data_IF_554443529809
#
_entry.id   IF_554443529809
#
_cell.length_a   1.000
_cell.length_b   1.000
_cell.length_c   1.000
_cell.angle_alpha   90.00
_cell.angle_beta   90.00
_cell.angle_gamma   90.00
#
_symmetry.space_group_name_H-M   'P 1'
#
loop_
_entity.id
_entity.type
_entity.pdbx_description
1 polymer ?
#
# COMPACT_ATOMS: atom_id res chain seq x y z
N UNK A 1 -1.85 -4.89 -16.07
CA UNK A 1 -1.81 -6.55 -15.02
C UNK A 1 -1.99 -7.03 -15.51
N UNK A 2 -3.73 -7.25 -16.34
CA UNK A 2 -3.94 -8.64 -17.09
C UNK A 2 -3.39 -8.77 -18.40
N UNK A 3 -2.96 -7.78 -18.96
CA UNK A 3 -2.17 -7.99 -20.59
C UNK A 3 -0.89 -8.69 -20.50
N UNK A 4 -0.54 -8.34 -19.09
CA UNK A 4 0.97 -8.59 -18.75
C UNK A 4 0.63 -10.26 -18.11
N UNK A 5 -0.41 -11.00 -17.85
CA UNK A 5 -0.10 -12.59 -16.92
C UNK A 5 -1.20 -12.92 -18.53
N UNK A 6 -1.88 -12.70 -19.31
CA UNK A 6 -1.76 -13.16 -20.83
C UNK A 6 -0.51 -13.32 -21.46
N UNK A 7 -0.24 -12.21 -21.60
CA UNK A 7 1.27 -11.77 -22.33
C UNK A 7 2.20 -13.09 -22.24
N UNK A 8 2.80 -13.30 -21.06
CA UNK A 8 3.12 -14.63 -20.05
C UNK A 8 3.21 -16.20 -20.61
N UNK A 9 1.28 -15.78 -19.97
CA UNK A 9 1.01 -17.49 -19.96
C UNK A 9 1.01 -17.60 -21.84
N UNK A 10 0.63 -16.72 -22.48
CA UNK A 10 0.59 -17.32 -23.91
C UNK A 10 2.20 -17.37 -24.50
N UNK A 11 2.91 -17.05 -24.13
CA UNK A 11 4.18 -16.79 -24.46
C UNK A 11 4.91 -18.21 -23.75
N UNK A 12 4.70 -18.77 -22.84
CA UNK A 12 5.19 -19.88 -22.22
C UNK A 12 4.23 -20.95 -23.10
N UNK A 13 3.00 -20.70 -23.08
CA UNK A 13 2.34 -22.17 -24.18
C UNK A 13 3.16 -22.23 -25.76
N UNK A 14 3.77 -20.96 -25.89
CA UNK A 14 4.00 -21.01 -27.76
C UNK A 14 5.49 -21.52 -27.31
N UNK A 15 6.65 -21.38 -26.49
CA UNK A 15 7.39 -21.66 -25.61
C UNK A 15 7.27 -23.35 -25.96
N UNK A 16 6.19 -24.09 -25.60
CA UNK A 16 6.01 -25.60 -25.22
C UNK A 16 5.64 -25.66 -26.54
N UNK A 17 4.83 -25.33 -27.51
CA UNK A 17 4.64 -25.48 -28.94
C UNK A 17 5.83 -25.15 -29.94
N UNK A 18 6.87 -24.88 -29.77
CA UNK A 18 7.80 -24.58 -30.37
C UNK A 18 9.18 -25.34 -30.34
N UNK A 19 8.58 -26.45 -28.94
CA UNK A 19 10.01 -27.00 -28.34
C UNK A 19 9.02 -28.41 -28.39
N UNK A 20 8.08 -29.09 -28.98
CA UNK A 20 7.65 -30.09 -28.73
C UNK A 20 8.75 -31.10 -29.71
N UNK A 21 8.96 -32.25 -28.91
CA UNK A 21 9.97 -33.46 -29.11
C UNK A 21 11.27 -33.31 -30.44
N UNK A 22 11.22 -32.24 -31.07
CA UNK A 22 12.65 -31.82 -32.06
C UNK A 22 13.64 -31.04 -31.94
N UNK A 23 13.41 -30.54 -30.78
CA UNK A 23 14.74 -28.80 -30.86
C UNK A 23 15.20 -29.06 -29.29
N UNK A 24 14.54 -29.82 -28.75
CA UNK A 24 14.65 -29.48 -26.87
C UNK A 24 15.69 -31.05 -26.39
N UNK A 25 16.66 -30.63 -25.37
CA UNK A 25 17.89 -31.75 -25.39
C UNK A 25 17.00 -32.88 -24.24
N UNK A 26 16.89 -34.07 -24.43
CA UNK A 26 16.31 -34.98 -23.80
C UNK A 26 15.75 -34.68 -21.92
N UNK A 27 16.99 -34.32 -21.69
CA UNK A 27 17.17 -33.82 -19.91
C UNK A 27 16.64 -33.04 -19.78
N UNK A 28 16.74 -31.74 -20.81
CA UNK A 28 15.53 -30.28 -20.29
C UNK A 28 14.18 -30.82 -20.38
N UNK A 29 13.82 -31.73 -20.97
CA UNK A 29 12.42 -32.25 -21.18
C UNK A 29 12.02 -33.20 -20.20
N UNK A 30 12.95 -33.95 -19.41
CA UNK A 30 12.89 -34.90 -18.71
C UNK A 30 12.60 -34.13 -17.33
N UNK A 31 13.36 -32.93 -17.22
CA UNK A 31 13.42 -31.74 -15.55
C UNK A 31 12.59 -31.34 -15.86
N UNK A 32 11.55 -31.06 -16.72
CA UNK A 32 10.36 -30.00 -16.73
C UNK A 32 9.44 -31.20 -16.91
N UNK A 33 9.08 -32.14 -17.07
CA UNK A 33 8.27 -33.10 -16.96
C UNK A 33 8.16 -33.81 -15.40
N UNK A 34 9.10 -33.90 -14.54
CA UNK A 34 9.16 -34.25 -13.34
C UNK A 34 8.87 -33.38 -12.47
N UNK A 35 8.61 -31.97 -12.72
CA UNK A 35 8.19 -30.92 -12.26
C UNK A 35 6.96 -30.69 -12.70
N UNK A 36 6.49 -31.12 -13.34
CA UNK A 36 4.99 -30.88 -13.76
C UNK A 36 4.46 -29.77 -14.30
N UNK A 37 5.76 -29.00 -15.44
CA UNK A 37 5.42 -27.80 -15.63
C UNK A 37 4.54 -27.85 -16.53
N UNK A 38 4.40 -28.87 -17.76
CA UNK A 38 3.46 -28.73 -18.41
C UNK A 38 1.73 -29.05 -18.46
N UNK A 39 1.58 -29.81 -16.98
CA UNK A 39 0.57 -30.29 -16.50
C UNK A 39 0.05 -28.66 -16.42
N UNK A 40 0.79 -28.15 -15.24
CA UNK A 40 0.39 -27.13 -14.38
C UNK A 40 0.15 -26.00 -15.50
N UNK A 41 0.70 -25.62 -16.17
CA UNK A 41 0.50 -24.47 -17.39
C UNK A 41 -0.69 -24.86 -18.40
N UNK A 42 -0.36 -26.19 -18.40
CA UNK A 42 -2.05 -26.49 -19.75
C UNK A 42 -3.60 -26.57 -18.32
N UNK A 43 -2.97 -26.64 -17.34
CA UNK A 43 -4.62 -26.22 -16.11
C UNK A 43 -4.65 -25.07 -15.99
N UNK A 44 -3.62 -24.02 -15.73
CA UNK A 44 -3.57 -22.73 -15.33
C UNK A 44 -4.96 -21.78 -16.07
N UNK A 45 -5.63 -21.37 -15.73
CA UNK A 45 -6.86 -20.13 -15.46
C UNK A 45 -6.50 -18.86 -14.95
N UNK A 46 -7.39 -17.94 -15.36
CA UNK A 46 -6.71 -16.57 -14.35
C UNK A 46 -7.75 -17.18 -13.25
N UNK A 47 -7.62 -16.35 -12.22
CA UNK A 47 -8.47 -16.40 -11.47
C UNK A 47 -9.78 -15.65 -11.42
N UNK A 48 -10.81 -15.54 -11.36
CA UNK A 48 -12.21 -14.73 -11.50
C UNK A 48 -11.60 -13.76 -9.76
N UNK A 49 -12.00 -12.67 -10.33
CA UNK A 49 -11.78 -11.79 -8.73
C UNK A 49 -13.17 -12.07 -8.46
N UNK A 50 -13.18 -12.08 -6.68
CA UNK A 50 -14.52 -11.50 -5.86
C UNK A 50 -15.06 -10.50 -6.74
N UNK A 51 -16.64 -10.16 -6.88
CA UNK A 51 -17.45 -9.30 -7.87
C UNK A 51 -17.92 -8.51 -6.14
N UNK A 52 -17.74 -7.22 -6.48
CA UNK A 52 -18.34 -6.19 -5.35
C UNK A 52 -19.61 -6.34 -5.23
N UNK A 53 -19.95 -6.12 -4.03
CA UNK A 53 -21.33 -6.94 -3.30
C UNK A 53 -22.73 -5.81 -4.02
N UNK A 54 -21.77 -4.26 -3.92
CA UNK A 54 -22.41 -3.22 -4.63
C UNK A 54 -22.50 -3.04 -5.97
N UNK A 55 -23.38 -2.87 -6.57
CA UNK A 55 -23.74 -2.60 -8.36
C UNK A 55 -22.91 -1.32 -8.30
N UNK A 56 -21.89 -1.32 -9.29
CA UNK A 56 -21.63 -0.15 -9.61
C UNK A 56 -22.59 1.01 -10.34
N UNK A 57 -23.40 2.11 -10.14
CA UNK A 57 -23.38 3.03 -10.75
C UNK A 57 -22.65 4.12 -12.07
N UNK A 58 -23.71 3.97 -13.21
CA UNK A 58 -22.76 4.67 -13.82
C UNK A 58 -22.93 6.55 -13.49
N UNK A 59 -21.45 7.08 -13.46
CA UNK A 59 -20.93 8.10 -13.51
C UNK A 59 -22.19 9.45 -14.34
N UNK A 60 -22.82 10.10 -14.12
CA UNK A 60 -23.07 11.15 -15.00
C UNK A 60 -22.31 11.87 -15.37
N UNK A 61 -21.49 12.36 -14.94
CA UNK A 61 -19.35 12.82 -15.30
C UNK A 61 -18.65 12.00 -15.70
N UNK A 62 -17.68 12.18 -16.24
CA UNK A 62 -16.47 11.45 -16.09
C UNK A 62 -15.88 12.53 -14.87
N UNK A 63 -14.96 11.63 -14.36
CA UNK A 63 -14.05 11.97 -13.15
C UNK A 63 -12.99 13.22 -13.28
N UNK A 64 -12.24 13.54 -14.42
CA UNK A 64 -12.02 14.19 -14.67
C UNK A 64 -12.81 16.09 -15.26
N UNK A 65 -13.97 15.76 -15.18
CA UNK A 65 -14.96 16.96 -15.60
C UNK A 65 -15.85 16.72 -14.82
N UNK A 66 -16.18 16.28 -13.40
CA UNK A 66 -17.29 16.19 -11.98
C UNK A 66 -17.02 17.76 -11.93
N UNK A 67 -18.59 18.07 -12.00
CA UNK A 67 -18.82 19.36 -11.56
C UNK A 67 -18.43 19.65 -10.06
N UNK A 68 -18.32 20.53 -9.22
CA UNK A 68 -18.22 21.06 -8.16
C UNK A 68 -19.45 21.46 -7.05
N UNK A 69 -20.72 20.68 -7.58
CA UNK A 69 -21.36 20.98 -7.23
C UNK A 69 -21.76 19.48 -6.33
N UNK A 70 -22.27 20.00 -4.37
CA UNK A 70 -22.12 18.32 -3.95
C UNK A 70 -22.55 17.41 -4.33
N UNK A 71 -23.81 17.50 -5.13
CA UNK A 71 -24.44 16.03 -5.40
C UNK A 71 -23.30 15.10 -6.51
N UNK A 72 -22.55 15.82 -7.56
CA UNK A 72 -22.05 15.16 -8.32
C UNK A 72 -20.79 14.33 -7.76
N UNK A 73 -20.19 15.32 -6.70
CA UNK A 73 -18.74 15.28 -6.03
C UNK A 73 -19.08 13.81 -5.10
N UNK A 74 -20.20 14.02 -4.93
CA UNK A 74 -20.52 12.27 -3.52
C UNK A 74 -20.69 11.14 -4.70
N UNK A 75 -21.05 11.73 -5.90
CA UNK A 75 -21.65 10.74 -6.76
C UNK A 75 -20.23 10.38 -7.03
N UNK A 76 -19.24 10.90 -7.83
CA UNK A 76 -17.72 10.93 -7.67
C UNK A 76 -16.70 9.90 -6.62
N UNK A 77 -17.57 10.80 -5.37
CA UNK A 77 -16.65 9.79 -4.02
C UNK A 77 -17.33 8.40 -4.18
N UNK A 78 -18.56 8.12 -4.13
CA UNK A 78 -19.27 6.37 -4.20
C UNK A 78 -18.82 5.66 -5.40
N UNK A 79 -18.70 6.49 -6.62
CA UNK A 79 -17.88 5.30 -7.49
C UNK A 79 -16.12 4.99 -6.98
N UNK A 80 -16.02 6.34 -6.41
CA UNK A 80 -13.86 5.79 -5.99
C UNK A 80 -14.48 5.19 -5.01
N UNK A 81 -15.00 4.43 -4.35
CA UNK A 81 -15.21 4.28 -2.90
C UNK A 81 -15.67 2.27 -3.76
N UNK A 82 -16.64 2.28 -4.22
CA UNK A 82 -16.48 0.77 -5.42
C UNK A 82 -15.45 0.33 -5.80
N UNK A 83 -14.80 1.23 -6.63
CA UNK A 83 -13.64 1.27 -7.17
C UNK A 83 -12.36 0.47 -6.30
N UNK A 84 -12.68 1.16 -5.01
CA UNK A 84 -11.33 0.98 -3.78
C UNK A 84 -11.57 -0.76 -3.88
N UNK A 85 -12.66 -0.70 -3.40
CA UNK A 85 -13.11 -2.32 -3.41
C UNK A 85 -13.32 -3.48 -4.27
N UNK A 86 -13.27 -3.06 -5.43
CA UNK A 86 -13.25 -4.20 -6.42
C UNK A 86 -11.75 -3.97 -6.69
N UNK A 87 -11.27 -3.04 -6.39
CA UNK A 87 -9.53 -3.36 -6.59
C UNK A 87 -8.78 -4.07 -6.01
N UNK A 88 -9.57 -4.36 -4.77
CA UNK A 88 -9.13 -5.20 -3.50
C UNK A 88 -9.30 -6.52 -4.22
N UNK A 89 -10.30 -6.64 -4.42
CA UNK A 89 -10.68 -7.97 -4.64
C UNK A 89 -9.62 -8.47 -6.00
N UNK A 90 -9.50 -7.73 -7.35
CA UNK A 90 -8.88 -7.70 -7.88
C UNK A 90 -7.59 -8.03 -8.10
N UNK A 91 -6.70 -7.54 -6.99
CA UNK A 91 -5.49 -7.50 -6.25
C UNK A 91 -5.41 -8.89 -5.67
N UNK A 92 -6.29 -9.18 -4.91
CA UNK A 92 -6.23 -10.57 -4.67
C UNK A 92 -5.81 -11.81 -5.26
N UNK A 93 -6.92 -12.04 -6.71
CA UNK A 93 -7.26 -12.40 -7.65
C UNK A 93 -5.72 -12.38 -8.46
N UNK A 94 -4.66 -11.11 -8.92
CA UNK A 94 -3.80 -11.15 -9.47
C UNK A 94 -2.61 -11.63 -8.68
N UNK A 95 -2.60 -11.30 -7.06
CA UNK A 95 -1.27 -11.65 -6.65
C UNK A 95 -1.21 -12.83 -6.31
N UNK A 96 -2.60 -13.92 -6.53
CA UNK A 96 -2.63 -15.58 -6.68
C UNK A 96 -2.18 -15.71 -8.02
N UNK A 97 -2.71 -15.31 -9.41
CA UNK A 97 -2.55 -15.58 -10.21
C UNK A 97 -0.63 -15.29 -10.99
N UNK A 98 -0.08 -14.07 -10.19
CA UNK A 98 1.17 -13.62 -10.32
C UNK A 98 1.92 -14.77 -9.88
N UNK A 99 1.96 -15.08 -8.72
CA UNK A 99 2.63 -16.14 -7.83
C UNK A 99 2.64 -17.39 -8.53
N UNK A 100 1.68 -17.82 -9.30
CA UNK A 100 1.57 -19.39 -9.81
C UNK A 100 2.19 -19.15 -11.31
N UNK A 101 2.35 -18.04 -11.71
CA UNK A 101 2.67 -17.93 -13.44
C UNK A 101 4.87 -17.31 -12.66
N UNK A 102 4.85 -17.25 -12.63
CA UNK A 102 6.02 -16.96 -11.56
C UNK A 102 7.05 -18.11 -11.19
N UNK A 103 6.14 -19.03 -10.23
CA UNK A 103 6.64 -20.14 -10.05
C UNK A 103 7.16 -21.13 -10.90
N UNK A 104 6.05 -21.01 -12.18
CA UNK A 104 6.17 -21.80 -13.47
C UNK A 104 7.36 -21.67 -13.90
N UNK A 105 7.77 -20.23 -14.19
CA UNK A 105 8.97 -20.01 -15.08
C UNK A 105 9.97 -20.07 -14.08
N UNK A 106 9.89 -19.48 -13.22
CA UNK A 106 11.28 -20.48 -11.99
C UNK A 106 11.50 -21.66 -12.40
N UNK A 107 10.55 -22.46 -11.90
CA UNK A 107 10.33 -23.89 -12.18
C UNK A 107 11.15 -24.34 -13.59
N UNK A 108 10.90 -23.44 -14.62
CA UNK A 108 11.16 -23.83 -16.17
C UNK A 108 12.66 -23.30 -15.99
N UNK A 109 13.00 -21.83 -15.31
CA UNK A 109 14.92 -21.63 -15.68
C UNK A 109 15.13 -22.37 -14.63
N UNK A 110 14.87 -22.42 -13.65
CA UNK A 110 15.90 -23.53 -12.65
C UNK A 110 16.21 -24.59 -13.22
N UNK A 111 15.29 -25.40 -13.64
CA UNK A 111 15.52 -26.96 -13.63
C UNK A 111 15.82 -27.14 -15.42
N UNK A 112 15.81 -26.26 -16.31
CA UNK A 112 16.33 -26.15 -17.59
C UNK A 112 17.30 -25.12 -18.28
N UNK A 113 17.85 -24.27 -17.19
CA UNK A 113 18.49 -22.71 -17.34
C UNK A 113 17.98 -22.24 -18.79
N UNK A 114 16.94 -21.83 -18.73
CA UNK A 114 16.41 -21.85 -20.41
C UNK A 114 16.70 -19.82 -20.03
N UNK A 115 17.04 -18.94 -19.57
CA UNK A 115 17.30 -18.23 -19.58
C UNK A 115 18.40 -17.87 -20.97
N UNK A 116 19.36 -18.50 -20.69
CA UNK A 116 20.54 -18.80 -21.94
C UNK A 116 20.05 -19.79 -23.12
N UNK A 117 17.89 -19.95 -23.51
CA UNK A 117 17.98 -20.90 -24.46
C UNK A 117 17.98 -19.78 -25.49
N UNK A 118 17.90 -19.83 -26.84
CA UNK A 118 17.22 -19.07 -28.06
C UNK A 118 16.14 -19.07 -28.12
N UNK A 119 15.07 -20.37 -27.64
CA UNK A 119 13.92 -20.35 -28.17
C UNK A 119 13.26 -19.64 -27.05
N UNK A 120 13.61 -20.33 -25.79
CA UNK A 120 13.13 -19.46 -24.74
C UNK A 120 13.40 -17.54 -24.73
N UNK A 121 14.44 -16.87 -25.33
CA UNK A 121 14.65 -15.46 -25.46
C UNK A 121 13.44 -15.14 -26.59
N UNK A 122 13.68 -16.20 -27.67
CA UNK A 122 12.54 -15.60 -29.41
C UNK A 122 11.34 -15.57 -28.50
N UNK A 123 10.74 -15.69 -27.61
CA UNK A 123 9.32 -15.81 -27.63
C UNK A 123 9.17 -14.96 -26.13
N UNK A 124 10.43 -14.08 -25.69
CA UNK A 124 10.03 -12.70 -25.04
C UNK A 124 10.72 -13.51 -23.04
N UNK A 125 10.79 -14.67 -23.24
CA UNK A 125 10.64 -15.28 -21.44
C UNK A 125 12.00 -14.66 -20.76
N UNK A 126 12.78 -14.16 -21.47
CA UNK A 126 14.33 -14.24 -21.01
C UNK A 126 13.96 -12.70 -19.03
N UNK A 127 13.40 -11.75 -19.58
CA UNK A 127 12.99 -10.75 -18.47
C UNK A 127 11.47 -10.97 -17.63
N UNK A 128 10.50 -12.18 -18.45
CA UNK A 128 9.24 -12.16 -18.59
C UNK A 128 8.63 -12.01 -16.90
N UNK A 129 9.70 -12.37 -15.84
CA UNK A 129 9.41 -12.61 -14.44
C UNK A 129 9.25 -10.93 -13.92
N UNK A 130 10.31 -10.15 -14.43
CA UNK A 130 10.41 -8.57 -13.96
C UNK A 130 9.36 -7.76 -14.62
N UNK A 131 9.05 -8.26 -15.81
CA UNK A 131 7.76 -7.61 -16.45
C UNK A 131 6.63 -7.90 -15.80
N UNK A 132 6.37 -9.10 -15.30
CA UNK A 132 4.88 -9.20 -14.32
C UNK A 132 5.32 -9.08 -13.00
N UNK A 133 6.43 -9.09 -12.76
CA UNK A 133 6.41 -7.97 -11.30
C UNK A 133 6.27 -6.81 -10.90
N UNK A 134 6.60 -6.33 -12.18
CA UNK A 134 6.54 -5.22 -12.22
C UNK A 134 4.98 -4.27 -12.76
N UNK A 135 4.39 -5.12 -13.32
CA UNK A 135 3.52 -4.87 -13.30
C UNK A 135 2.27 -4.94 -12.39
N UNK A 136 2.71 -6.01 -11.46
CA UNK A 136 1.79 -6.36 -9.98
C UNK A 136 2.23 -5.04 -9.40
N UNK A 137 3.57 -4.68 -8.59
CA UNK A 137 3.68 -3.26 -7.82
C UNK A 137 3.25 -1.99 -8.89
N UNK A 138 3.32 -1.97 -10.07
CA UNK A 138 2.11 -0.51 -10.83
C UNK A 138 1.31 -0.59 -10.31
N UNK A 139 0.05 -2.14 -10.59
CA UNK A 139 -1.21 -2.29 -10.14
C UNK A 139 -1.33 -1.48 -8.69
N UNK A 140 -0.76 -2.32 -7.55
CA UNK A 140 -0.52 -2.07 -6.28
C UNK A 140 -0.69 -0.50 -5.90
N UNK A 141 0.53 0.32 -6.55
CA UNK A 141 0.70 1.95 -6.28
C UNK A 141 -0.70 2.43 -6.68
N UNK A 142 -1.27 1.83 -8.18
CA UNK A 142 -2.43 2.71 -8.27
C UNK A 142 -3.49 2.45 -7.40
N UNK A 143 -3.55 1.19 -7.12
CA UNK A 143 -5.29 1.00 -6.04
C UNK A 143 -4.49 1.53 -4.36
N UNK A 144 -3.63 1.72 -4.12
CA UNK A 144 -3.10 2.17 -2.89
C UNK A 144 -2.89 3.97 -2.97
N UNK A 145 -2.74 4.12 -4.07
CA UNK A 145 -3.22 5.60 -4.44
C UNK A 145 -4.51 6.01 -4.52
N UNK A 146 -5.36 5.37 -5.03
CA UNK A 146 -6.93 5.01 -5.18
C UNK A 146 -7.57 5.26 -4.24
N UNK A 147 -7.05 4.23 -3.40
CA UNK A 147 -7.75 4.02 -1.45
C UNK A 147 -7.32 5.82 -0.73
N UNK A 148 -5.99 5.78 -0.93
CA UNK A 148 -5.59 7.88 -0.42
C UNK A 148 -6.73 8.87 -0.90
N UNK A 149 -6.88 8.63 -1.99
CA UNK A 149 -7.85 9.77 -2.66
C UNK A 149 -9.60 9.23 -1.74
N UNK A 150 -9.64 8.39 -2.07
CA UNK A 150 -10.78 7.88 -1.33
C UNK A 150 -11.28 8.36 -0.02
N UNK A 151 -10.16 7.99 0.93
CA UNK A 151 -10.00 7.94 1.81
C UNK A 151 -10.23 9.55 2.68
N UNK A 152 -9.27 10.19 2.10
CA UNK A 152 -9.10 11.68 2.10
C UNK A 152 -10.90 12.68 1.55
N UNK A 153 -11.10 12.51 0.34
CA UNK A 153 -12.72 12.67 -0.05
C UNK A 153 -13.58 12.31 1.23
N UNK A 154 -13.50 10.69 1.43
CA UNK A 154 -14.70 10.28 2.80
C UNK A 154 -14.37 11.39 4.05
N UNK A 155 -12.98 11.72 4.21
CA UNK A 155 -12.88 12.29 5.47
C UNK A 155 -13.34 13.66 5.47
N UNK A 156 -13.32 14.41 4.35
CA UNK A 156 -13.65 15.93 4.52
C UNK A 156 -15.13 16.39 4.13
N UNK A 157 -15.67 14.91 3.02
CA UNK A 157 -17.13 14.87 2.95
C UNK A 157 -17.86 14.51 4.33
N UNK A 158 -17.50 13.64 5.32
CA UNK A 158 -18.18 13.47 6.54
C UNK A 158 -17.95 14.53 7.19
N UNK A 159 -17.12 15.95 7.09
CA UNK A 159 -17.20 16.95 8.10
C UNK A 159 -17.67 18.00 7.46
N UNK A 160 -17.63 18.06 6.24
CA UNK A 160 -18.78 18.77 5.54
C UNK A 160 -19.77 18.19 4.36
N UNK A 161 -20.76 17.72 5.01
CA UNK A 161 -21.59 17.31 4.33
C UNK A 161 -22.65 18.25 3.06
N UNK A 162 -22.53 19.16 3.11
CA UNK A 162 -23.15 20.04 2.27
C UNK A 162 -22.52 20.62 1.32
N UNK A 163 -21.03 20.59 0.95
CA UNK A 163 -19.84 21.05 0.29
C UNK A 163 -19.98 22.55 0.80
N UNK A 164 -20.30 23.12 2.20
CA UNK A 164 -20.06 24.39 2.92
C UNK A 164 -19.35 24.58 3.56
N UNK A 165 -18.91 25.54 3.98
CA UNK A 165 -17.73 25.93 5.11
C UNK A 165 -19.02 25.79 6.42
N UNK A 166 -18.69 25.52 7.51
CA UNK A 166 -19.24 25.32 8.79
C UNK A 166 -17.46 25.03 9.84
N UNK A 167 -18.36 25.71 11.16
CA UNK A 167 -17.02 25.55 12.45
C UNK A 167 -17.15 24.01 11.97
N UNK A 168 -15.50 23.48 12.50
CA UNK A 168 -15.68 21.87 12.66
C UNK A 168 -14.45 21.69 13.78
N UNK A 169 -15.08 21.69 15.24
CA UNK A 169 -14.42 21.20 16.45
C UNK A 169 -13.08 20.58 16.04
N UNK A 170 -11.60 21.06 16.77
CA UNK A 170 -10.62 20.25 16.14
C UNK A 170 -10.06 20.46 14.82
N UNK A 171 -10.64 21.04 13.73
CA UNK A 171 -10.42 21.36 12.72
C UNK A 171 -10.45 22.78 11.80
N UNK A 172 -11.33 23.22 12.04
CA UNK A 172 -12.04 25.08 11.72
C UNK A 172 -12.93 26.36 12.77
N UNK A 173 -12.47 26.97 12.31
CA UNK A 173 -13.67 27.92 12.64
C UNK A 173 -13.37 29.32 12.72
N UNK A 174 -14.22 30.24 12.13
CA UNK A 174 -14.35 31.13 11.36
C UNK A 174 -14.09 32.45 12.40
N UNK A 175 -12.96 32.75 12.80
CA UNK A 175 -12.51 34.12 13.96
C UNK A 175 -13.16 35.04 13.74
N UNK A 176 -13.53 35.86 14.68
CA UNK A 176 -14.23 37.37 14.83
C UNK A 176 -12.69 38.30 15.38
N UNK A 177 -12.85 39.03 14.41
CA UNK A 177 -11.94 40.23 14.59
C UNK A 177 -11.87 41.13 16.06
N UNK A 178 -12.77 40.77 16.90
CA UNK A 178 -13.32 41.24 18.15
C UNK A 178 -12.52 40.10 19.00
N UNK A 179 -12.63 38.64 18.58
CA UNK A 179 -12.16 37.53 19.47
C UNK A 179 -10.59 37.40 19.18
N UNK A 180 -10.23 37.91 18.09
CA UNK A 180 -8.66 37.93 17.47
C UNK A 180 -8.19 38.93 17.93
N UNK A 181 -8.46 40.51 18.64
CA UNK A 181 -8.21 41.13 19.23
C UNK A 181 -8.07 41.23 20.89
N UNK A 182 -9.34 40.97 21.32
CA UNK A 182 -9.82 41.16 22.48
C UNK A 182 -9.37 39.72 23.73
N UNK A 183 -9.90 38.30 22.89
CA UNK A 183 -10.06 37.25 23.43
C UNK A 183 -8.39 36.40 23.50
N UNK A 184 -8.01 37.00 22.23
CA UNK A 184 -7.07 35.86 21.73
C UNK A 184 -5.44 36.54 21.29
N UNK A 185 -5.52 37.98 21.85
CA UNK A 185 -4.40 38.65 22.18
C UNK A 185 -3.61 38.97 20.80
N UNK A 186 -4.24 39.32 19.68
CA UNK A 186 -3.54 39.06 18.30
C UNK A 186 -3.17 37.74 17.43
N UNK A 187 -3.50 36.39 18.17
CA UNK A 187 -2.74 35.05 18.43
C UNK A 187 -3.64 34.28 17.33
N UNK A 188 -2.99 34.10 15.94
CA UNK A 188 -3.88 33.33 15.17
C UNK A 188 -3.43 31.53 15.32
N UNK A 189 -3.02 31.19 16.13
CA UNK A 189 -2.74 29.56 16.74
C UNK A 189 -4.43 29.02 16.81
N UNK A 190 -4.44 28.39 15.83
CA UNK A 190 -5.70 27.36 15.48
C UNK A 190 -6.39 26.81 16.78
N UNK A 191 -5.40 26.21 17.16
CA UNK A 191 -5.67 25.20 18.55
C UNK A 191 -6.24 26.38 19.89
N UNK A 192 -6.68 27.44 20.09
CA UNK A 192 -6.94 28.61 20.55
C UNK A 192 -8.40 28.69 20.21
N UNK A 193 -9.06 28.42 19.19
CA UNK A 193 -10.08 28.70 18.41
C UNK A 193 -10.96 27.23 18.22
N UNK A 194 -9.98 26.59 17.91
CA UNK A 194 -11.28 25.34 17.40
C UNK A 194 -11.26 23.94 18.45
N UNK A 195 -10.28 23.91 19.61
CA UNK A 195 -10.36 22.87 20.46
C UNK A 195 -9.74 21.83 19.99
N UNK A 196 -10.37 20.58 20.65
CA UNK A 196 -9.47 19.17 20.22
C UNK A 196 -10.63 18.47 20.11
N UNK A 197 -10.47 17.74 18.73
CA UNK A 197 -11.96 16.77 18.67
C UNK A 197 -11.70 15.45 19.45
N UNK A 198 -12.02 15.14 20.80
CA UNK A 198 -11.80 14.22 21.67
C UNK A 198 -12.50 13.05 20.16
N UNK A 199 -12.03 12.22 19.80
CA UNK A 199 -12.08 10.71 19.29
C UNK A 199 -12.27 9.92 20.05
N UNK A 200 -13.45 9.33 20.14
CA UNK A 200 -13.56 8.39 21.46
C UNK A 200 -12.61 7.31 21.36
N UNK A 201 -12.05 7.12 20.14
CA UNK A 201 -11.62 5.58 19.57
C UNK A 201 -10.60 5.55 19.38
N UNK A 202 -9.02 6.97 19.64
CA UNK A 202 -8.17 6.51 19.34
C UNK A 202 -7.36 6.00 20.69
N UNK A 203 -7.37 6.22 21.70
CA UNK A 203 -6.96 5.87 22.79
C UNK A 203 -8.04 5.51 24.13
N UNK A 204 -8.12 4.81 25.05
CA UNK A 204 -9.06 4.78 25.86
C UNK A 204 -7.97 5.26 27.19
N UNK A 205 -9.09 5.47 28.02
CA UNK A 205 -7.98 6.43 29.55
C UNK A 205 -7.06 5.85 30.10
N UNK A 206 -7.75 4.10 30.28
CA UNK A 206 -6.85 3.14 30.99
C UNK A 206 -5.40 3.13 29.78
N UNK A 207 -5.72 2.97 28.28
CA UNK A 207 -4.69 2.66 27.56
C UNK A 207 -3.90 3.99 27.78
N UNK A 208 -4.35 5.12 27.63
CA UNK A 208 -3.18 6.40 28.07
C UNK A 208 -2.48 6.38 29.04
N UNK A 209 -3.03 6.02 30.44
CA UNK A 209 -2.56 5.64 31.64
C UNK A 209 -1.46 4.80 31.40
N UNK A 210 -1.66 3.35 31.10
CA UNK A 210 -0.94 2.40 30.66
C UNK A 210 0.40 3.25 30.15
N UNK A 211 0.50 3.85 29.05
CA UNK A 211 1.47 4.57 27.98
C UNK A 211 2.35 5.64 28.92
N UNK A 212 1.66 6.18 29.66
CA UNK A 212 2.29 7.20 30.57
C UNK A 212 3.06 6.73 31.59
N UNK A 213 2.69 5.48 31.88
CA UNK A 213 3.26 4.69 33.45
C UNK A 213 4.71 4.09 32.44
N UNK A 214 4.37 3.08 31.36
CA UNK A 214 5.43 2.65 30.68
C UNK A 214 6.75 4.11 30.06
N UNK A 215 6.28 5.23 29.76
CA UNK A 215 7.36 6.20 29.55
C UNK A 215 7.67 6.68 30.35
N UNK A 216 6.90 7.02 31.85
CA UNK A 216 7.83 6.97 33.17
C UNK A 216 8.98 5.95 33.63
N UNK A 217 8.37 4.68 33.84
CA UNK A 217 9.91 3.99 33.67
C UNK A 217 10.67 4.02 32.88
N UNK A 218 10.63 3.81 31.47
CA UNK A 218 11.75 4.32 30.59
C UNK A 218 12.30 5.44 30.76
N UNK A 219 11.81 6.71 31.44
CA UNK A 219 12.18 7.90 31.85
C UNK A 219 13.77 7.65 32.98
N UNK A 220 12.96 6.52 34.13
CA UNK A 220 13.34 6.91 35.55
C UNK A 220 15.00 5.73 35.30
N UNK A 221 14.82 4.90 33.99
CA UNK A 221 15.83 3.86 33.57
C UNK A 221 16.82 4.78 32.74
N UNK A 222 16.54 5.89 32.01
CA UNK A 222 17.42 6.55 31.26
C UNK A 222 18.18 7.50 32.35
N UNK A 223 17.14 8.09 33.20
CA UNK A 223 17.99 9.26 34.37
C UNK A 223 18.53 8.26 35.10
N UNK A 224 18.59 7.30 35.66
CA UNK A 224 19.40 6.41 36.41
C UNK A 224 20.99 5.92 35.88
N UNK A 225 21.16 5.94 34.49
CA UNK A 225 22.10 5.83 33.41
C UNK A 225 22.78 7.06 33.37
N UNK A 226 22.36 7.94 33.27
CA UNK A 226 22.85 9.45 33.09
C UNK A 226 23.58 9.70 34.47
N UNK A 227 22.68 9.20 35.69
CA UNK A 227 23.73 9.54 36.60
C UNK A 227 24.85 9.18 37.10
N UNK A 228 24.78 7.49 35.99
CA UNK A 228 25.83 6.73 36.78
C UNK A 228 26.99 7.00 35.66
N UNK A 229 27.04 7.65 34.24
CA UNK A 229 27.47 8.25 33.84
C UNK A 229 28.37 9.75 34.54
N UNK A 230 27.55 10.41 34.45
CA UNK A 230 27.92 11.76 35.31
C UNK A 230 28.80 11.60 36.63
N UNK A 231 28.71 10.32 37.68
CA UNK A 231 29.87 9.71 38.56
C UNK A 231 30.61 9.58 37.94
N UNK A 232 31.25 8.84 37.08
CA UNK A 232 31.88 8.39 36.07
C UNK A 232 32.87 9.36 35.76
N UNK A 233 32.36 10.28 34.69
CA UNK A 233 32.81 11.07 34.46
C UNK A 233 33.40 12.00 35.65
N UNK A 234 32.82 12.19 36.88
CA UNK A 234 33.13 13.50 37.88
C UNK A 234 34.89 12.47 38.55
N UNK A 235 34.34 11.35 38.69
CA UNK A 235 35.73 10.49 39.20
C UNK A 235 36.63 10.27 38.44
N UNK A 236 36.37 10.66 36.95
CA UNK A 236 37.63 10.71 36.22
C UNK A 236 38.23 12.02 35.99
N UNK A 237 37.44 12.93 35.89
CA UNK A 237 38.18 14.09 36.33
C UNK A 237 38.53 14.24 37.52
N UNK A 238 38.56 14.26 38.58
CA UNK A 238 39.10 14.46 39.73
C UNK A 238 40.24 13.50 39.95
N UNK A 239 40.46 12.66 38.83
CA UNK A 239 41.70 11.65 39.31
C UNK A 239 43.07 12.52 38.32
N UNK A 240 42.54 13.24 37.04
CA UNK A 240 42.92 13.75 35.92
C UNK A 240 43.61 15.20 37.01
N UNK A 241 42.80 15.89 37.80
CA UNK A 241 42.91 17.21 38.87
C UNK A 241 44.06 16.89 39.48
N UNK A 242 44.13 15.57 40.40
CA UNK A 242 44.75 15.02 41.65
C UNK A 242 46.36 14.91 40.77
N UNK A 243 46.36 14.25 39.71
CA UNK A 243 47.63 13.96 39.62
C UNK A 243 48.70 15.53 38.77
N UNK A 244 48.36 16.55 39.30
CA UNK A 244 49.04 17.43 38.72
C UNK A 244 49.46 17.95 40.72
#
# INVERSE_FOLDING_TARGET
METQLDTLYKNLKTYVAATKQEKRTPTKTRALQEADFFEVLDKWERTTPKPNEKVLTNLLYPIDKTPLENEAQHEAAEHLAWSVTQNAHDGEAYKKDVNTLLELWKLADKNAKLKNDKIWAANNLSKADKALDEALVAYEVVTEQTAYWHFHIAWLQKRFPEAKYKDVVGLCKMADRAEYAEEQGYSLNAGRYVGMEIEEDIITEEEFVNQLIIKSKALNILNQSSSELEEVISSRLKLIIHEK
#
